data_IF_001974209777
#
_entry.id   IF_001974209777
#
_cell.length_a   1.000
_cell.length_b   1.000
_cell.length_c   1.000
_cell.angle_alpha   90.00
_cell.angle_beta   90.00
_cell.angle_gamma   90.00
#
_symmetry.space_group_name_H-M   'P 1'
#
loop_
_entity.id
_entity.type
_entity.pdbx_description
1 polymer ?
#
# COMPACT_ATOMS: atom_id res chain seq x y z
N UNK A 1 4.50 6.77 -52.64
CA UNK A 1 4.27 6.48 -53.46
C UNK A 1 3.38 7.39 -54.44
N UNK A 2 3.60 6.93 -55.95
CA UNK A 2 2.80 7.96 -56.93
C UNK A 2 1.49 7.41 -58.02
N UNK A 3 1.21 6.44 -57.43
CA UNK A 3 0.00 6.03 -58.46
C UNK A 3 -1.27 4.96 -57.55
N UNK A 4 -2.26 5.16 -58.11
CA UNK A 4 -3.10 4.46 -57.29
C UNK A 4 -2.74 2.59 -57.71
N UNK A 5 -2.38 2.06 -58.59
CA UNK A 5 -2.04 0.98 -59.16
C UNK A 5 -0.77 0.27 -58.41
N UNK A 6 0.01 1.87 -57.51
CA UNK A 6 1.24 1.25 -56.84
C UNK A 6 0.82 0.88 -55.50
N UNK A 7 -0.30 1.88 -54.80
CA UNK A 7 -1.15 1.19 -53.71
C UNK A 7 -1.32 -0.07 -53.68
N UNK A 8 -2.08 -0.16 -54.52
CA UNK A 8 -2.59 -1.66 -54.80
C UNK A 8 -1.96 -2.78 -54.55
N UNK A 9 -0.79 -2.62 -55.90
CA UNK A 9 0.43 -3.61 -55.41
C UNK A 9 1.19 -3.90 -54.00
N UNK A 10 1.55 -3.10 -53.26
CA UNK A 10 1.79 -3.24 -51.84
C UNK A 10 1.09 -3.80 -51.17
N UNK A 11 -0.58 -3.11 -51.17
CA UNK A 11 -1.22 -3.00 -49.89
C UNK A 11 -2.19 -5.23 -50.23
N UNK A 12 -1.67 -5.51 -51.96
CA UNK A 12 -1.48 -7.15 -52.05
C UNK A 12 -0.10 -7.94 -51.33
N UNK A 13 0.52 -6.74 -51.80
CA UNK A 13 1.78 -7.67 -51.34
C UNK A 13 1.71 -8.16 -49.81
N UNK A 14 1.56 -7.23 -49.07
CA UNK A 14 1.93 -7.28 -47.50
C UNK A 14 0.61 -8.03 -46.90
N UNK A 15 -0.92 -8.24 -47.61
CA UNK A 15 -1.24 -8.82 -46.72
C UNK A 15 -1.70 -10.69 -47.61
N UNK A 16 -0.18 -10.98 -48.30
CA UNK A 16 0.21 -12.22 -48.34
C UNK A 16 0.39 -12.98 -46.75
N UNK A 17 1.14 -11.89 -46.04
CA UNK A 17 1.29 -12.31 -44.52
C UNK A 17 0.52 -12.81 -43.95
N UNK A 18 0.39 -14.06 -43.21
CA UNK A 18 -0.71 -14.70 -42.58
C UNK A 18 -0.89 -14.05 -41.20
N UNK A 19 0.31 -12.98 -40.61
CA UNK A 19 0.13 -12.44 -39.84
C UNK A 19 -0.88 -11.12 -39.77
N UNK A 20 -1.09 -10.62 -41.12
CA UNK A 20 -1.57 -9.31 -41.16
C UNK A 20 -2.82 -9.36 -41.57
N UNK A 21 -3.83 -8.89 -41.16
CA UNK A 21 -5.46 -8.80 -40.95
C UNK A 21 -5.69 -8.20 -42.48
N UNK A 22 -5.11 -6.25 -42.20
CA UNK A 22 -5.27 -5.61 -42.63
C UNK A 22 -4.02 -4.55 -43.51
N UNK A 23 -4.31 -3.80 -44.46
CA UNK A 23 -3.39 -3.01 -44.83
C UNK A 23 -4.05 -1.77 -45.85
N UNK A 24 -3.86 -0.09 -44.83
CA UNK A 24 -4.92 0.62 -46.11
C UNK A 24 -3.78 1.90 -46.02
N UNK A 25 -3.79 2.30 -47.20
CA UNK A 25 -2.81 2.69 -47.72
C UNK A 25 -3.13 4.00 -48.00
N UNK A 26 -3.12 5.67 -47.55
CA UNK A 26 -2.86 6.93 -47.67
C UNK A 26 -2.34 7.49 -48.96
N UNK A 27 -2.61 7.77 -50.19
CA UNK A 27 -1.37 7.95 -51.00
C UNK A 27 -1.08 9.97 -50.88
N UNK A 28 -2.14 10.27 -50.43
CA UNK A 28 -2.23 11.36 -50.26
C UNK A 28 -1.05 11.65 -49.47
N UNK A 29 -1.10 11.38 -48.17
CA UNK A 29 0.26 11.34 -46.86
C UNK A 29 1.37 10.68 -47.12
N UNK A 30 1.51 9.33 -48.38
CA UNK A 30 2.12 8.30 -48.66
C UNK A 30 2.18 7.48 -46.72
N UNK A 31 1.24 7.29 -46.58
CA UNK A 31 1.45 6.53 -45.48
C UNK A 31 0.37 5.11 -45.60
N UNK A 32 1.28 3.95 -44.85
CA UNK A 32 0.25 2.87 -45.26
C UNK A 32 -0.11 2.55 -43.62
N UNK A 33 -1.36 1.91 -43.13
CA UNK A 33 -1.43 1.33 -41.97
C UNK A 33 -1.60 -0.18 -41.94
N UNK A 34 -1.00 -0.65 -41.05
CA UNK A 34 -0.93 -2.37 -41.20
C UNK A 34 -1.70 -2.98 -40.02
N UNK A 35 -2.75 -3.44 -39.99
CA UNK A 35 -2.62 -4.32 -38.88
C UNK A 35 -2.47 -5.44 -38.70
N UNK A 36 -2.03 -5.75 -37.76
CA UNK A 36 -1.23 -7.33 -37.59
C UNK A 36 -1.58 -7.84 -36.21
N UNK A 37 -1.82 -9.22 -36.63
CA UNK A 37 -2.33 -10.19 -35.26
C UNK A 37 -1.02 -9.83 -34.38
N UNK A 38 0.38 -10.32 -34.52
CA UNK A 38 1.58 -9.87 -33.80
C UNK A 38 2.52 -9.55 -34.46
N UNK A 39 3.27 -8.77 -33.41
CA UNK A 39 3.92 -7.59 -34.23
C UNK A 39 5.37 -8.25 -35.10
N UNK A 40 5.26 -7.73 -36.34
CA UNK A 40 6.17 -8.08 -37.22
C UNK A 40 6.85 -7.09 -37.39
N UNK A 41 8.33 -6.72 -37.37
CA UNK A 41 9.06 -6.05 -37.41
C UNK A 41 9.43 -5.27 -39.22
N UNK A 42 9.62 -3.96 -38.86
CA UNK A 42 9.68 -3.49 -39.63
C UNK A 42 10.40 -4.17 -40.87
N UNK A 43 11.62 -4.03 -40.64
CA UNK A 43 12.57 -5.08 -41.15
C UNK A 43 12.18 -6.13 -42.07
N UNK A 44 11.15 -7.06 -41.23
CA UNK A 44 10.94 -8.29 -41.94
C UNK A 44 9.85 -7.92 -43.09
N UNK A 45 9.24 -6.03 -42.70
CA UNK A 45 8.23 -6.07 -43.91
C UNK A 45 9.07 -5.70 -45.02
N UNK A 46 9.96 -4.94 -44.87
CA UNK A 46 10.80 -4.21 -46.05
C UNK A 46 11.66 -5.64 -46.85
N UNK A 47 11.59 -6.66 -46.42
CA UNK A 47 12.39 -7.39 -46.77
C UNK A 47 11.21 -8.45 -47.68
N UNK A 48 9.72 -8.46 -47.84
CA UNK A 48 8.86 -9.09 -48.42
C UNK A 48 8.93 -8.17 -49.67
N UNK A 49 9.04 -7.03 -49.48
CA UNK A 49 9.20 -5.47 -50.89
C UNK A 49 10.18 -5.77 -51.32
N UNK A 50 11.60 -6.51 -51.06
CA UNK A 50 12.18 -6.70 -51.71
C UNK A 50 12.56 -7.04 -53.43
N UNK A 51 11.84 -7.67 -53.83
CA UNK A 51 11.59 -7.48 -55.49
C UNK A 51 11.04 -6.33 -56.14
N UNK A 52 10.84 -5.06 -55.12
CA UNK A 52 10.23 -4.35 -55.71
C UNK A 52 10.76 -3.33 -54.96
N UNK A 53 12.36 -2.69 -55.38
CA UNK A 53 13.27 -1.88 -54.80
C UNK A 53 12.90 -0.33 -54.82
N UNK A 54 12.01 -0.04 -55.37
CA UNK A 54 11.24 1.23 -55.56
C UNK A 54 10.58 1.32 -54.05
N UNK A 55 10.01 0.78 -53.64
CA UNK A 55 9.59 0.69 -52.52
C UNK A 55 10.15 0.93 -50.97
N UNK A 56 10.38 1.89 -50.36
CA UNK A 56 10.95 1.30 -49.09
C UNK A 56 10.52 1.91 -47.54
N UNK A 57 9.71 1.20 -47.05
CA UNK A 57 9.58 1.37 -45.51
C UNK A 57 10.40 2.11 -44.52
N UNK A 58 9.80 3.38 -44.26
CA UNK A 58 9.94 3.57 -42.33
C UNK A 58 9.22 3.60 -41.55
N UNK A 59 9.32 3.42 -40.16
CA UNK A 59 8.77 3.27 -39.13
C UNK A 59 8.35 5.09 -38.75
N UNK A 60 7.30 5.38 -39.38
CA UNK A 60 7.00 6.48 -38.69
C UNK A 60 6.79 6.57 -37.40
N UNK A 61 7.76 7.28 -36.62
CA UNK A 61 7.89 7.22 -34.95
C UNK A 61 6.61 7.83 -34.61
N UNK A 62 5.45 6.88 -34.46
CA UNK A 62 4.34 7.51 -33.60
C UNK A 62 4.70 7.31 -32.36
N UNK A 63 4.67 8.64 -31.73
CA UNK A 63 4.84 8.82 -30.30
C UNK A 63 3.24 7.95 -29.81
N UNK A 64 3.61 6.94 -29.35
CA UNK A 64 2.49 5.78 -29.00
C UNK A 64 2.15 6.65 -27.98
N UNK A 65 0.69 7.30 -28.14
CA UNK A 65 0.06 8.03 -27.01
C UNK A 65 -0.07 6.77 -26.03
N UNK A 66 0.93 6.99 -25.04
CA UNK A 66 0.88 6.32 -23.86
C UNK A 66 -0.34 6.06 -23.34
N UNK A 67 -0.35 4.32 -23.45
CA UNK A 67 -1.69 4.18 -22.88
C UNK A 67 -2.31 4.97 -21.55
N UNK A 68 -3.14 5.79 -22.13
CA UNK A 68 -4.27 6.62 -21.37
C UNK A 68 -4.84 5.61 -19.83
N UNK A 69 -4.74 4.51 -20.35
CA UNK A 69 -5.04 2.89 -19.42
C UNK A 69 -3.18 1.69 -18.86
N UNK A 70 -2.26 2.82 -19.40
CA UNK A 70 -1.10 2.77 -18.45
C UNK A 70 -0.87 3.19 -16.69
N UNK A 71 -0.97 2.51 -15.97
CA UNK A 71 -0.85 3.00 -14.51
C UNK A 71 0.18 3.91 -14.61
N UNK A 72 -0.15 4.89 -14.35
CA UNK A 72 1.39 6.25 -14.27
C UNK A 72 1.96 5.52 -12.60
N UNK A 73 2.81 5.19 -13.13
CA UNK A 73 3.52 4.22 -11.44
C UNK A 73 3.79 5.81 -10.30
N UNK A 74 2.96 5.87 -9.91
CA UNK A 74 2.87 7.03 -8.92
C UNK A 74 4.85 7.24 -8.42
N UNK A 75 4.81 8.14 -8.26
CA UNK A 75 6.38 8.50 -7.27
C UNK A 75 6.43 7.69 -6.13
N UNK A 76 7.26 6.92 -6.04
CA UNK A 76 7.46 6.10 -4.49
C UNK A 76 7.55 7.38 -3.54
N UNK A 77 6.20 7.14 -2.87
CA UNK A 77 6.42 8.37 -1.95
C UNK A 77 7.55 8.14 -1.01
N UNK A 78 8.22 9.14 -0.57
CA UNK A 78 8.97 9.17 0.72
C UNK A 78 8.73 8.64 1.84
N UNK A 79 9.79 8.04 2.42
CA UNK A 79 9.06 7.30 3.96
C UNK A 79 8.76 8.03 4.75
N UNK A 80 8.91 9.51 4.75
CA UNK A 80 9.06 10.38 5.62
C UNK A 80 7.42 11.16 5.61
N UNK A 81 7.68 10.82 4.18
CA UNK A 81 6.24 11.59 3.72
C UNK A 81 4.56 10.20 3.86
N UNK A 82 5.05 9.34 3.85
CA UNK A 82 4.17 7.86 4.47
C UNK A 82 3.87 8.24 5.70
N UNK A 83 4.89 8.01 6.67
CA UNK A 83 4.90 7.85 8.02
C UNK A 83 4.51 9.28 8.67
N UNK A 84 4.42 10.27 7.87
CA UNK A 84 4.14 11.50 8.76
C UNK A 84 2.99 11.99 9.83
N UNK A 85 2.24 11.38 9.39
CA UNK A 85 0.58 11.41 10.32
C UNK A 85 0.94 10.66 12.13
N UNK A 86 1.45 9.23 11.43
CA UNK A 86 2.19 8.90 12.60
C UNK A 86 3.19 9.06 13.62
N UNK A 87 4.01 9.83 12.80
CA UNK A 87 5.13 10.55 13.81
C UNK A 87 4.71 11.65 14.37
N UNK A 88 3.52 12.34 13.92
CA UNK A 88 3.06 13.58 14.17
C UNK A 88 1.84 12.99 15.59
N UNK A 89 1.23 12.23 15.42
CA UNK A 89 0.53 11.32 16.51
C UNK A 89 1.35 11.38 17.47
N UNK A 90 2.27 10.74 17.60
CA UNK A 90 3.40 10.24 18.66
C UNK A 90 3.90 10.95 19.00
N UNK A 91 4.64 12.48 18.57
CA UNK A 91 5.04 13.39 19.42
C UNK A 91 4.17 14.42 19.90
N UNK A 92 2.97 14.17 19.51
CA UNK A 92 1.90 14.97 20.50
C UNK A 92 1.75 14.35 21.54
N UNK A 93 1.44 13.04 21.63
CA UNK A 93 1.25 12.13 22.46
C UNK A 93 1.83 12.08 23.96
N UNK A 94 3.81 11.95 23.14
CA UNK A 94 4.91 11.61 23.70
C UNK A 94 4.89 12.99 24.73
N UNK A 95 4.69 14.61 24.27
CA UNK A 95 4.95 15.90 24.34
C UNK A 95 3.58 15.82 25.77
N UNK A 96 2.39 15.34 25.70
CA UNK A 96 1.23 15.16 26.86
C UNK A 96 1.71 14.86 27.69
N UNK A 97 2.49 13.41 27.49
CA UNK A 97 2.26 12.20 28.68
C UNK A 97 3.59 12.91 29.52
N UNK A 98 4.83 13.45 28.92
CA UNK A 98 6.19 14.07 29.43
C UNK A 98 5.45 15.01 30.36
N UNK A 99 4.39 15.66 30.03
CA UNK A 99 3.96 17.21 30.42
C UNK A 99 3.66 16.52 31.91
N UNK A 100 2.45 15.54 31.74
CA UNK A 100 1.85 14.86 32.64
C UNK A 100 2.75 13.85 34.07
N UNK A 101 3.71 13.61 33.74
CA UNK A 101 4.36 12.89 34.42
C UNK A 101 5.70 14.18 35.23
N UNK A 102 5.40 15.30 34.55
CA UNK A 102 6.22 16.31 35.55
C UNK A 102 5.18 16.67 36.53
N UNK A 103 5.09 16.17 37.64
CA UNK A 103 4.35 16.64 38.90
C UNK A 103 5.23 17.18 40.27
N UNK A 104 4.57 18.72 40.25
CA UNK A 104 5.66 18.96 41.89
C UNK A 104 6.78 18.86 41.74
N UNK A 105 7.84 19.27 40.51
CA UNK A 105 9.35 19.29 40.57
C UNK A 105 9.80 17.74 40.65
N UNK A 106 9.00 16.44 40.71
CA UNK A 106 9.58 15.33 40.56
C UNK A 106 9.04 14.68 39.25
N UNK A 107 9.38 14.13 38.80
CA UNK A 107 9.29 13.41 37.04
C UNK A 107 8.61 12.10 37.91
N UNK A 108 7.47 11.80 37.83
CA UNK A 108 6.92 10.34 37.72
C UNK A 108 6.64 9.45 36.67
N UNK A 109 7.37 8.46 36.80
CA UNK A 109 7.65 7.29 35.17
C UNK A 109 6.20 6.89 35.05
N UNK A 110 5.73 6.55 35.86
CA UNK A 110 4.57 5.64 36.07
C UNK A 110 2.93 6.60 35.41
N UNK A 111 2.39 7.82 36.05
CA UNK A 111 1.95 8.39 35.28
C UNK A 111 2.23 8.69 33.90
N UNK A 112 3.64 9.49 33.61
CA UNK A 112 3.93 9.33 32.18
C UNK A 112 3.47 8.39 31.15
N UNK A 113 4.09 6.97 31.81
CA UNK A 113 3.76 6.00 30.92
C UNK A 113 2.08 5.43 30.59
N UNK A 114 1.51 5.37 31.64
CA UNK A 114 0.40 5.31 31.85
C UNK A 114 -0.76 6.58 30.56
N UNK A 115 -0.03 7.69 30.85
CA UNK A 115 -0.64 8.76 29.70
C UNK A 115 -0.20 8.38 28.41
N UNK A 116 0.87 8.04 28.32
CA UNK A 116 1.07 7.49 27.07
C UNK A 116 0.63 6.45 26.32
N UNK A 117 0.21 5.20 27.11
CA UNK A 117 -0.14 3.88 26.72
C UNK A 117 -1.84 4.85 26.63
N UNK A 118 -2.78 5.56 27.37
CA UNK A 118 -3.66 5.70 27.35
C UNK A 118 -4.41 6.40 26.11
N UNK A 119 -3.14 7.79 25.72
CA UNK A 119 -3.39 8.49 24.25
C UNK A 119 -3.23 7.56 23.29
N UNK A 120 -2.07 6.37 23.33
CA UNK A 120 -2.04 5.86 22.25
C UNK A 120 -3.30 5.06 21.85
N UNK A 121 -3.37 4.07 22.79
CA UNK A 121 -4.87 3.48 22.15
C UNK A 121 -5.99 3.86 22.37
N UNK A 122 -6.36 5.01 22.54
CA UNK A 122 -7.56 5.82 22.45
C UNK A 122 -7.27 6.71 20.95
N UNK A 123 -5.74 6.89 20.28
CA UNK A 123 -6.24 7.26 19.44
C UNK A 123 -6.27 6.22 18.35
N UNK A 124 -5.28 4.94 18.61
CA UNK A 124 -5.28 4.21 17.39
C UNK A 124 -6.86 3.27 17.24
N UNK A 125 -7.40 3.56 18.50
CA UNK A 125 -9.07 2.94 18.91
C UNK A 125 -9.84 3.70 17.89
N UNK A 126 -9.92 4.71 17.57
CA UNK A 126 -10.07 6.25 17.35
C UNK A 126 -10.12 5.85 15.54
N UNK A 127 -8.79 5.18 14.49
CA UNK A 127 -8.98 5.42 13.30
C UNK A 127 -9.77 4.01 13.02
N UNK A 128 -9.55 2.86 13.87
CA UNK A 128 -10.35 2.08 13.72
C UNK A 128 -11.65 2.03 13.31
N UNK A 129 -12.18 2.87 14.37
CA UNK A 129 -13.50 3.51 14.42
C UNK A 129 -14.00 3.75 12.94
N UNK A 130 -13.35 4.73 12.42
CA UNK A 130 -13.48 5.21 11.16
C UNK A 130 -13.70 4.40 9.85
N UNK A 131 -13.18 3.28 10.02
CA UNK A 131 -13.31 2.44 9.07
C UNK A 131 -13.44 0.77 9.57
N UNK A 132 -14.22 0.44 10.56
CA UNK A 132 -14.13 -0.65 11.44
C UNK A 132 -14.06 -1.57 10.44
N UNK A 133 -15.27 -1.71 9.74
CA UNK A 133 -14.99 -3.11 8.48
C UNK A 133 -14.11 -3.28 7.95
N UNK A 134 -13.08 -2.01 7.45
CA UNK A 134 -12.03 -2.40 6.56
C UNK A 134 -10.99 -2.71 7.18
N UNK A 135 -10.87 -2.07 8.50
CA UNK A 135 -10.07 -2.65 9.98
C UNK A 135 -10.32 -4.30 9.93
N UNK A 136 -11.02 -4.60 10.34
CA UNK A 136 -11.63 -6.11 10.38
C UNK A 136 -11.08 -6.86 9.30
N UNK A 137 -11.24 -6.88 7.90
CA UNK A 137 -10.82 -7.05 6.74
C UNK A 137 -9.68 -7.29 6.53
N UNK A 138 -8.73 -6.39 7.14
CA UNK A 138 -7.25 -6.56 6.75
C UNK A 138 -6.98 -7.20 7.55
N UNK A 139 -7.21 -6.35 8.86
CA UNK A 139 -6.84 -7.58 9.92
C UNK A 139 -6.90 -8.74 9.77
N UNK A 140 -7.61 -9.60 9.67
CA UNK A 140 -7.82 -10.71 9.39
C UNK A 140 -7.08 -11.49 8.51
N UNK A 141 -6.19 -10.74 7.42
CA UNK A 141 -5.44 -11.77 6.88
C UNK A 141 -4.02 -11.84 7.02
N UNK A 142 -3.79 -10.75 8.07
CA UNK A 142 -2.52 -11.31 8.87
C UNK A 142 -2.70 -11.76 10.26
N UNK A 143 -3.37 -11.30 10.72
CA UNK A 143 -3.46 -11.57 12.70
C UNK A 143 -3.90 -13.23 12.47
N UNK A 144 -3.35 -13.96 13.05
CA UNK A 144 -3.14 -15.39 13.64
C UNK A 144 -4.49 -15.88 14.00
N UNK A 145 -5.64 -14.86 14.87
CA UNK A 145 -6.70 -15.35 15.73
C UNK A 145 -7.52 -14.79 14.94
N UNK A 146 -7.80 -13.58 14.00
CA UNK A 146 -8.52 -12.66 13.11
C UNK A 146 -8.95 -14.02 11.91
N UNK A 147 -7.52 -14.73 11.55
CA UNK A 147 -7.58 -15.27 10.21
C UNK A 147 -8.86 -16.43 10.82
N UNK A 148 -9.10 -16.98 11.90
CA UNK A 148 -9.39 -17.80 11.80
C UNK A 148 -10.98 -17.74 12.62
N UNK A 149 -11.71 -16.38 12.67
CA UNK A 149 -12.47 -15.97 13.41
C UNK A 149 -12.63 -14.53 13.20
N UNK A 150 -13.39 -13.90 11.85
CA UNK A 150 -13.35 -12.65 11.48
C UNK A 150 -13.96 -11.27 12.48
N UNK A 151 -14.86 -12.19 13.26
CA UNK A 151 -15.49 -11.43 14.68
C UNK A 151 -14.28 -10.89 15.40
N UNK A 152 -13.32 -11.34 15.46
CA UNK A 152 -12.18 -10.93 16.35
C UNK A 152 -11.31 -9.90 16.36
N UNK A 153 -11.71 -9.20 14.59
CA UNK A 153 -10.89 -7.80 14.74
C UNK A 153 -11.75 -6.58 14.94
N UNK A 154 -13.10 -6.93 14.93
CA UNK A 154 -14.10 -6.03 15.18
C UNK A 154 -14.10 -5.97 17.18
N UNK A 155 -14.27 -7.38 17.67
CA UNK A 155 -13.70 -6.83 19.25
C UNK A 155 -12.46 -6.76 19.76
N UNK A 156 -11.15 -6.78 18.72
CA UNK A 156 -9.78 -6.10 18.77
C UNK A 156 -10.22 -4.58 18.74
N UNK A 157 -10.59 -4.35 17.87
CA UNK A 157 -10.78 -2.43 18.01
C UNK A 157 -11.43 -1.67 19.31
N UNK A 158 -12.55 -2.52 19.79
CA UNK A 158 -13.01 -2.12 21.41
C UNK A 158 -12.56 -2.69 22.23
N UNK A 159 -11.43 -3.51 21.86
CA UNK A 159 -10.75 -4.11 23.43
C UNK A 159 -9.36 -2.85 23.23
N UNK A 160 -9.23 -2.17 22.30
CA UNK A 160 -8.12 -1.07 22.84
C UNK A 160 -8.68 -0.03 23.06
N UNK A 161 -9.56 0.33 22.46
CA UNK A 161 -10.63 1.69 23.38
C UNK A 161 -10.93 1.38 24.81
N UNK A 162 -11.40 -0.16 25.47
CA UNK A 162 -11.44 -0.32 26.58
C UNK A 162 -10.06 -0.31 27.70
N UNK A 163 -8.90 -0.78 26.78
CA UNK A 163 -7.58 -0.61 27.56
C UNK A 163 -7.59 0.96 27.16
N UNK A 164 -7.28 1.70 26.42
CA UNK A 164 -7.25 2.58 26.70
C UNK A 164 -7.98 4.08 27.30
N UNK A 165 -9.48 3.67 27.28
CA UNK A 165 -10.03 4.25 28.79
C UNK A 165 -9.70 3.73 29.87
N UNK A 166 -9.34 2.52 30.27
CA UNK A 166 -8.92 1.48 31.26
C UNK A 166 -7.30 2.47 32.01
N UNK A 167 -6.46 2.91 31.10
CA UNK A 167 -5.26 3.24 31.29
C UNK A 167 -5.55 4.74 31.65
N UNK A 168 -6.48 5.74 30.98
CA UNK A 168 -7.08 7.17 31.03
C UNK A 168 -7.79 7.16 32.51
N UNK A 169 -8.70 6.58 32.83
CA UNK A 169 -9.22 6.13 34.39
C UNK A 169 -8.14 5.69 35.36
N UNK A 170 -7.19 5.27 35.00
CA UNK A 170 -6.25 4.73 35.81
C UNK A 170 -7.38 3.37 37.05
N UNK A 171 -7.51 2.47 36.00
CA UNK A 171 -8.51 1.37 36.36
C UNK A 171 -7.67 0.25 36.31
N UNK A 172 -7.89 -0.43 37.95
CA UNK A 172 -7.04 -1.72 38.12
C UNK A 172 -5.52 -2.15 37.36
N UNK A 173 -4.97 -1.08 38.03
CA UNK A 173 -3.78 -0.49 36.84
C UNK A 173 -2.96 -2.41 36.61
N UNK A 174 -3.06 -2.86 37.96
CA UNK A 174 -2.31 -4.19 37.49
C UNK A 174 -2.88 -5.34 36.77
N UNK A 175 -4.04 -5.66 36.45
CA UNK A 175 -5.01 -5.77 35.27
C UNK A 175 -4.96 -5.40 34.52
N UNK A 176 -5.37 -4.49 34.29
CA UNK A 176 -4.90 -3.23 33.31
C UNK A 176 -3.48 -3.52 31.99
N UNK A 177 -2.09 -3.63 32.85
CA UNK A 177 -0.77 -3.65 32.56
C UNK A 177 -0.96 -5.12 32.20
N UNK A 178 -1.60 -6.19 33.03
CA UNK A 178 -1.51 -7.83 32.78
C UNK A 178 -2.36 -7.87 31.27
N UNK A 179 -3.36 -7.84 30.90
CA UNK A 179 -4.17 -7.91 29.86
C UNK A 179 -3.62 -7.24 28.85
N UNK A 180 -2.88 -5.75 28.82
CA UNK A 180 -1.96 -5.40 27.67
C UNK A 180 -1.16 -6.27 27.07
N UNK A 181 -0.14 -6.56 28.08
CA UNK A 181 1.03 -7.60 27.48
C UNK A 181 0.44 -8.57 26.88
N UNK A 182 -0.54 -9.71 27.75
CA UNK A 182 -1.31 -10.59 26.75
C UNK A 182 -1.53 -10.06 25.56
N UNK A 183 -2.18 -9.38 25.25
CA UNK A 183 -3.05 -8.43 24.04
C UNK A 183 -2.01 -8.37 22.86
N UNK A 184 -1.33 -7.75 23.40
CA UNK A 184 -0.04 -6.93 22.45
C UNK A 184 1.26 -7.95 22.56
N UNK A 185 1.54 -9.00 22.88
CA UNK A 185 2.22 -9.67 22.59
C UNK A 185 1.47 -11.16 21.25
N UNK A 186 0.53 -10.89 21.76
CA UNK A 186 -0.54 -12.19 20.59
C UNK A 186 -0.39 -11.56 19.53
N UNK A 187 -0.83 -9.92 19.71
CA UNK A 187 -0.60 -8.73 17.94
C UNK A 187 0.34 -8.96 17.04
N UNK A 188 1.10 -8.93 18.15
CA UNK A 188 2.93 -8.74 17.37
C UNK A 188 3.35 -10.32 17.10
N UNK A 189 3.06 -11.38 17.73
CA UNK A 189 3.69 -12.08 16.42
C UNK A 189 2.73 -12.49 15.35
N UNK A 190 1.28 -11.70 14.90
CA UNK A 190 0.46 -11.83 14.11
C UNK A 190 1.29 -10.84 12.83
N UNK A 191 1.85 -9.86 13.23
CA UNK A 191 2.37 -8.63 12.79
C UNK A 191 3.97 -8.93 12.24
N UNK A 192 5.13 -9.85 13.16
CA UNK A 192 6.31 -10.24 12.70
C UNK A 192 5.95 -10.97 11.47
N UNK A 193 4.52 -12.09 11.98
CA UNK A 193 4.69 -13.45 10.65
C UNK A 193 4.19 -13.01 9.53
N UNK A 194 3.68 -11.39 9.48
CA UNK A 194 3.27 -11.01 8.19
C UNK A 194 4.51 -10.39 7.66
N UNK A 195 5.07 -9.34 7.86
CA UNK A 195 6.53 -8.41 7.56
C UNK A 195 6.98 -9.89 7.01
N UNK A 196 7.76 -11.16 7.81
CA UNK A 196 8.40 -12.15 7.22
C UNK A 196 8.44 -12.25 5.91
N UNK A 197 6.50 -13.19 6.34
CA UNK A 197 6.08 -13.19 4.77
C UNK A 197 6.19 -12.23 3.57
N UNK A 198 6.41 -11.08 3.26
CA UNK A 198 6.95 -10.29 2.22
C UNK A 198 5.40 -10.41 1.84
N UNK A 199 4.36 -10.61 2.28
CA UNK A 199 2.68 -10.81 1.35
C UNK A 199 2.74 -9.27 1.59
N UNK A 200 2.32 -8.38 0.63
CA UNK A 200 1.64 -7.26 0.14
C UNK A 200 0.18 -6.88 -0.10
N UNK A 201 0.14 -7.12 1.22
CA UNK A 201 -1.58 -6.78 1.29
C UNK A 201 -1.70 -5.20 2.19
N UNK A 202 -2.57 -4.36 1.18
CA UNK A 202 -3.31 -3.44 1.94
C UNK A 202 -3.88 -3.44 3.29
N UNK A 203 -3.13 -2.40 3.98
CA UNK A 203 -3.47 -2.58 5.32
C UNK A 203 -4.95 -1.36 5.62
N UNK A 204 -6.17 -1.95 5.43
CA UNK A 204 -7.08 -1.32 5.64
C UNK A 204 -7.40 -0.48 6.89
N UNK A 205 -7.00 -0.53 7.95
CA UNK A 205 -7.36 0.59 9.08
C UNK A 205 -7.13 1.57 8.88
N UNK A 206 -5.38 1.79 8.22
CA UNK A 206 -5.18 3.44 7.99
C UNK A 206 -5.00 3.84 6.54
N UNK A 207 -5.20 2.42 5.65
CA UNK A 207 -4.53 2.10 3.71
C UNK A 207 -5.48 2.88 3.27
N UNK A 208 -7.30 3.06 3.83
CA UNK A 208 -8.28 3.25 3.13
C UNK A 208 -8.31 4.66 3.27
N UNK A 209 -7.69 5.41 3.87
CA UNK A 209 -7.74 6.91 3.96
C UNK A 209 -5.92 7.53 3.82
N UNK A 210 -4.97 6.64 3.91
CA UNK A 210 -3.69 6.76 4.18
C UNK A 210 -2.85 6.02 3.71
N UNK A 211 -3.39 5.02 3.02
CA UNK A 211 -2.18 4.09 2.23
C UNK A 211 -1.13 3.71 3.03
N UNK A 212 -0.98 3.60 4.03
CA UNK A 212 0.08 3.09 4.78
C UNK A 212 0.47 1.54 4.64
N UNK A 213 1.26 0.52 4.48
CA UNK A 213 1.70 -0.53 4.42
C UNK A 213 1.73 -1.08 5.92
N UNK A 214 1.15 -2.30 6.28
CA UNK A 214 1.84 -2.74 7.51
C UNK A 214 3.02 -2.80 7.53
N UNK A 215 3.75 -2.11 8.45
CA UNK A 215 5.30 -1.49 8.48
C UNK A 215 5.75 -2.02 10.05
N UNK A 216 7.74 -1.74 10.04
CA UNK A 216 8.27 -2.17 10.60
C UNK A 216 7.72 -1.01 12.25
N UNK A 217 7.46 0.00 11.61
CA UNK A 217 6.43 1.02 12.31
C UNK A 217 5.96 0.16 13.70
N UNK A 218 4.69 -0.74 13.22
CA UNK A 218 3.56 -1.42 14.04
C UNK A 218 4.40 -1.92 15.14
N UNK A 219 5.46 -2.53 14.65
CA UNK A 219 6.38 -3.69 15.49
C UNK A 219 6.94 -3.30 16.35
N UNK A 220 7.45 -1.54 16.36
CA UNK A 220 7.79 -0.78 17.38
C UNK A 220 7.23 -0.56 18.09
N UNK A 221 5.35 0.03 17.67
CA UNK A 221 4.79 0.54 18.64
C UNK A 221 3.97 -0.33 19.40
N UNK A 222 4.00 -1.89 19.37
CA UNK A 222 3.63 -2.98 19.81
C UNK A 222 4.71 -3.45 20.72
N UNK A 223 6.03 -3.46 20.30
CA UNK A 223 6.52 -3.86 21.12
C UNK A 223 7.36 -2.65 22.27
N UNK A 224 7.30 -1.43 22.02
CA UNK A 224 7.25 -0.28 23.04
C UNK A 224 6.11 -0.61 24.24
N UNK A 225 4.75 -0.91 23.53
CA UNK A 225 3.69 -0.83 25.07
C UNK A 225 3.67 -2.01 25.45
N UNK A 226 4.45 -3.11 24.65
CA UNK A 226 4.91 -4.81 25.47
C UNK A 226 6.23 -4.51 26.77
N UNK A 227 6.70 -3.39 26.32
CA UNK A 227 7.64 -3.23 27.38
C UNK A 227 7.84 -2.24 28.06
N UNK A 228 6.48 -0.84 27.98
CA UNK A 228 6.10 -0.06 29.13
C UNK A 228 5.34 -0.92 30.02
N UNK A 229 4.60 -1.44 29.84
CA UNK A 229 3.78 -2.82 30.16
C UNK A 229 4.46 -3.93 31.38
N UNK A 230 5.71 -4.41 30.74
CA UNK A 230 6.20 -4.99 31.73
C UNK A 230 7.16 -4.01 32.59
N UNK A 231 7.53 -2.97 32.25
CA UNK A 231 7.93 -2.00 33.34
C UNK A 231 6.73 -1.61 34.46
N UNK A 232 5.98 -1.18 33.70
CA UNK A 232 5.01 -0.74 34.90
C UNK A 232 4.24 -1.73 35.78
N UNK A 233 4.13 -3.18 35.40
CA UNK A 233 4.21 -4.34 36.41
C UNK A 233 5.24 -4.77 37.05
N UNK A 234 6.76 -4.56 36.77
CA UNK A 234 7.45 -4.37 37.87
C UNK A 234 8.00 -3.44 39.06
N UNK A 235 7.43 -2.32 38.00
CA UNK A 235 7.68 -1.43 39.05
C UNK A 235 6.47 -0.63 40.14
N UNK A 236 5.16 -1.26 40.35
CA UNK A 236 4.18 -1.48 40.74
C UNK A 236 4.58 -1.98 42.06
#
# INVERSE_FOLDING_TARGET
>A
MTCEGCAAKVSSTLKQIPSVQNVDINLEQGEATIEMERHIASSELQDILKDYPKYQLSEKNVTMHQNVFAPIAEPEKTWLETYKPIVLIFSYILTISLIAGFSNGIFDYMTAMRVFMAGFFLTFSFFKMLNLRGFADSYSMYDVVARKFKGWGYLYAFLELALGLAFALNFEPFLTNLVTLIVMTISIIGVLKSVLNKKKIQCACLGTVFNLPMSTVTIIEDGLMILMSLAMLFLM
#
